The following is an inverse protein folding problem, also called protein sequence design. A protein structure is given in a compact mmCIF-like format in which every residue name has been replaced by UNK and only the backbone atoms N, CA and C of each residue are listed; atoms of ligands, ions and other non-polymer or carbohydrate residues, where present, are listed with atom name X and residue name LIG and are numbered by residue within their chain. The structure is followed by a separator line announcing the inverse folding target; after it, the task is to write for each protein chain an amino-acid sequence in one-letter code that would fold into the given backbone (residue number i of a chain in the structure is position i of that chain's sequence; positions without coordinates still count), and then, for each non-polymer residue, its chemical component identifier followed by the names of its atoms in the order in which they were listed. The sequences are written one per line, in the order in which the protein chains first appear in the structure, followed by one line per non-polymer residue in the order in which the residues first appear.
data_IF_536423931166
#
_entry.id   IF_536423931166
#
_cell.length_a   1.000
_cell.length_b   1.000
_cell.length_c   1.000
_cell.angle_alpha   90.00
_cell.angle_beta   90.00
_cell.angle_gamma   90.00
#
_symmetry.space_group_name_H-M   'P 1'
#
loop_
_entity.id
_entity.type
_entity.pdbx_description
1 polymer ?
#
# COMPACT_ATOMS: atom_id res chain seq x y z
N UNK A 1 -16.13 -9.51 -32.36
CA UNK A 1 -14.16 -9.47 -32.34
C UNK A 1 -14.25 -9.06 -30.65
N UNK A 2 -13.56 -10.45 -30.13
CA UNK A 2 -13.06 -10.75 -28.66
C UNK A 2 -11.99 -9.81 -28.11
N UNK A 3 -12.02 -9.33 -27.10
CA UNK A 3 -11.11 -8.05 -26.81
C UNK A 3 -10.24 -8.87 -26.13
N UNK A 4 -9.27 -8.45 -27.68
CA UNK A 4 -7.47 -9.04 -27.19
C UNK A 4 -6.58 -8.16 -26.45
N UNK A 5 -7.36 -7.60 -25.23
CA UNK A 5 -6.72 -6.87 -24.15
C UNK A 5 -6.93 -7.49 -22.94
N UNK A 6 -7.80 -8.56 -22.91
CA UNK A 6 -7.43 -9.62 -21.46
C UNK A 6 -6.86 -10.37 -21.27
N UNK A 7 -5.67 -10.20 -21.13
CA UNK A 7 -4.68 -11.57 -20.53
C UNK A 7 -5.66 -12.86 -19.30
N UNK A 8 -5.34 -14.09 -19.61
CA UNK A 8 -5.89 -15.04 -19.08
C UNK A 8 -5.21 -15.31 -17.97
N UNK A 9 -5.80 -15.12 -16.77
CA UNK A 9 -5.63 -15.33 -14.93
C UNK A 9 -4.70 -16.84 -15.03
N UNK A 10 -4.22 -16.64 -14.25
CA UNK A 10 -3.58 -17.64 -13.99
C UNK A 10 -4.62 -19.02 -13.40
N UNK A 11 -4.37 -20.25 -13.50
CA UNK A 11 -5.44 -21.35 -12.92
C UNK A 11 -5.11 -21.58 -11.35
N UNK A 12 -6.05 -21.71 -10.31
CA UNK A 12 -5.94 -21.59 -9.20
C UNK A 12 -6.31 -22.92 -8.80
N UNK A 13 -5.62 -23.58 -7.66
CA UNK A 13 -6.57 -25.15 -7.06
C UNK A 13 -6.80 -25.13 -5.71
N UNK A 14 -8.15 -24.73 -5.44
CA UNK A 14 -9.08 -24.76 -4.34
C UNK A 14 -8.99 -25.78 -3.93
N UNK A 15 -8.02 -26.38 -3.09
CA UNK A 15 -8.04 -27.96 -2.04
C UNK A 15 -9.11 -27.92 -0.71
N UNK A 16 -10.22 -28.93 -0.86
CA UNK A 16 -10.51 -28.66 0.47
C UNK A 16 -10.44 -30.15 0.78
N UNK A 17 -9.75 -29.71 2.18
CA UNK A 17 -9.38 -30.77 2.90
C UNK A 17 -10.91 -31.87 3.37
N UNK A 18 -11.13 -32.98 3.91
CA UNK A 18 -11.39 -33.85 3.68
C UNK A 18 -12.35 -33.85 5.86
N UNK A 19 -11.30 -33.58 6.21
CA UNK A 19 -11.60 -33.95 7.67
C UNK A 19 -11.02 -32.53 8.62
N UNK A 20 -10.91 -31.58 7.93
CA UNK A 20 -10.52 -30.34 8.33
C UNK A 20 -11.45 -29.30 8.71
N UNK A 21 -11.72 -28.70 10.15
CA UNK A 21 -13.09 -27.66 9.70
C UNK A 21 -12.00 -26.30 10.02
N UNK A 22 -12.23 -25.46 9.12
CA UNK A 22 -11.84 -24.11 8.50
C UNK A 22 -12.50 -23.22 9.13
N UNK A 23 -11.77 -22.89 10.72
CA UNK A 23 -12.28 -21.88 11.66
C UNK A 23 -12.16 -20.50 11.47
N UNK A 24 -12.59 -20.46 9.60
CA UNK A 24 -12.36 -19.13 8.89
C UNK A 24 -10.59 -18.46 8.69
N UNK A 25 -9.67 -19.53 9.35
CA UNK A 25 -8.21 -18.99 8.73
C UNK A 25 -8.09 -19.72 7.43
N UNK A 26 -8.92 -20.35 6.61
CA UNK A 26 -8.20 -20.73 5.42
C UNK A 26 -7.41 -22.02 4.80
N UNK A 27 -7.56 -22.47 4.12
CA UNK A 27 -7.09 -23.80 3.91
C UNK A 27 -5.63 -24.04 4.54
N UNK A 28 -5.16 -24.84 5.17
CA UNK A 28 -3.59 -25.15 5.80
C UNK A 28 -2.90 -25.37 4.33
N UNK A 29 -3.21 -25.96 3.51
CA UNK A 29 -2.52 -26.69 2.90
C UNK A 29 -2.34 -25.96 1.66
N UNK A 30 -2.78 -24.43 1.27
CA UNK A 30 -2.98 -23.79 0.37
C UNK A 30 -1.42 -22.83 0.47
N UNK A 31 -1.04 -23.46 -1.22
CA UNK A 31 0.47 -22.77 -1.51
C UNK A 31 0.29 -21.35 -0.95
N UNK A 32 0.60 -20.35 -0.32
CA UNK A 32 0.76 -19.12 -0.50
C UNK A 32 2.19 -18.63 0.56
N UNK A 33 2.65 -17.43 -0.10
CA UNK A 33 3.53 -16.66 0.72
C UNK A 33 3.32 -16.35 1.92
N UNK A 34 4.06 -16.17 2.68
CA UNK A 34 3.72 -15.70 4.63
C UNK A 34 3.01 -13.99 4.32
N UNK A 35 3.58 -13.46 2.79
CA UNK A 35 3.37 -11.85 2.97
C UNK A 35 2.06 -11.42 1.82
N UNK A 36 1.67 -12.94 1.38
CA UNK A 36 0.83 -12.61 0.43
C UNK A 36 -0.62 -11.88 1.43
N UNK A 37 -1.03 -12.22 2.07
CA UNK A 37 -2.44 -11.59 3.00
C UNK A 37 -2.42 -10.17 3.41
N UNK A 38 -0.60 -9.97 3.09
CA UNK A 38 -0.70 -8.27 3.43
C UNK A 38 -0.43 -7.28 1.74
N UNK A 39 -0.70 -7.91 0.69
CA UNK A 39 -0.06 -7.10 -0.56
C UNK A 39 -1.35 -7.14 -1.30
N UNK A 40 -2.02 -5.93 -1.52
CA UNK A 40 -2.85 -5.65 -2.22
C UNK A 40 -2.71 -5.32 -3.80
N UNK A 41 -1.36 -5.52 -3.76
CA UNK A 41 -0.54 -5.02 -5.52
C UNK A 41 -0.22 -6.41 -5.81
N UNK A 42 -0.33 -7.17 -5.63
CA UNK A 42 0.14 -9.23 -6.03
C UNK A 42 -1.01 -9.78 -6.72
N UNK A 43 -1.67 -9.99 -7.45
CA UNK A 43 -3.06 -10.07 -8.07
C UNK A 43 -3.46 -9.88 -9.59
N UNK A 44 -3.97 -10.48 -10.19
CA UNK A 44 -5.04 -9.96 -11.49
C UNK A 44 -4.99 -8.94 -11.48
N UNK A 45 -4.90 -8.39 -12.71
CA UNK A 45 -4.33 -6.96 -13.71
C UNK A 45 -5.99 -6.35 -13.01
N UNK A 46 -6.09 -6.04 -12.04
CA UNK A 46 -6.79 -4.73 -11.70
C UNK A 46 -6.96 -3.48 -12.18
N UNK A 47 -8.46 -2.83 -12.70
CA UNK A 47 -8.64 -2.11 -13.81
C UNK A 47 -8.81 -0.79 -12.64
N UNK A 48 -8.34 0.57 -13.58
CA UNK A 48 -7.92 1.67 -12.89
C UNK A 48 -9.04 2.13 -11.50
N UNK A 49 -10.57 1.74 -11.42
CA UNK A 49 -11.03 1.73 -10.75
C UNK A 49 -10.45 1.23 -9.31
N UNK A 50 -10.48 0.17 -9.61
CA UNK A 50 -9.82 -0.98 -8.48
C UNK A 50 -8.36 -0.31 -7.90
N UNK A 51 -7.16 0.22 -9.08
CA UNK A 51 -6.67 0.50 -8.12
C UNK A 51 -6.68 1.90 -7.27
N UNK A 52 -7.31 3.07 -7.93
CA UNK A 52 -7.75 3.99 -6.78
C UNK A 52 -8.70 4.09 -5.58
N UNK A 53 -9.57 2.95 -5.85
CA UNK A 53 -10.03 2.52 -4.53
C UNK A 53 -9.32 1.37 -3.34
N UNK A 54 -8.47 0.72 -3.78
CA UNK A 54 -7.62 0.27 -3.06
C UNK A 54 -5.90 1.31 -2.68
N UNK A 55 -5.95 2.54 -3.40
CA UNK A 55 -5.01 3.33 -2.70
C UNK A 55 -5.52 4.27 -2.02
N UNK A 56 -6.84 4.60 -2.40
CA UNK A 56 -7.69 5.61 -0.99
C UNK A 56 -7.94 4.61 0.21
N UNK A 57 -8.19 3.17 0.28
CA UNK A 57 -8.04 2.26 1.36
C UNK A 57 -6.47 2.38 2.08
N UNK A 58 -5.79 2.52 1.47
CA UNK A 58 -3.83 2.02 1.71
C UNK A 58 -3.92 3.55 2.35
N UNK A 59 -4.43 4.96 1.88
CA UNK A 59 -3.89 5.61 2.43
C UNK A 59 -4.99 6.24 3.74
N UNK A 60 -6.13 5.61 4.05
CA UNK A 60 -6.69 5.95 4.93
C UNK A 60 -6.71 4.29 6.38
N UNK A 61 -5.42 3.79 5.90
CA UNK A 61 -4.79 2.61 6.78
C UNK A 61 -4.40 3.31 8.10
N UNK A 62 -4.63 3.62 9.28
CA UNK A 62 -3.50 4.21 10.68
C UNK A 62 -2.38 4.12 10.45
N UNK A 63 -1.17 4.95 9.34
CA UNK A 63 0.06 4.54 9.66
C UNK A 63 0.49 4.53 11.34
N UNK A 64 1.59 4.26 11.66
CA UNK A 64 2.42 4.00 12.76
C UNK A 64 2.76 5.66 13.32
N UNK A 65 2.18 6.08 14.22
CA UNK A 65 2.36 7.55 14.55
C UNK A 65 3.76 7.98 14.44
N UNK A 66 5.45 6.91 14.99
CA UNK A 66 6.24 7.07 15.10
C UNK A 66 6.75 7.43 13.31
N UNK A 67 6.19 6.80 12.64
CA UNK A 67 6.41 6.72 11.06
C UNK A 67 6.96 8.08 10.72
N UNK A 68 5.10 8.62 10.86
CA UNK A 68 4.72 10.29 11.00
C UNK A 68 5.43 11.62 11.20
N UNK A 69 6.16 11.25 12.35
CA UNK A 69 6.56 12.71 13.15
C UNK A 69 8.18 12.14 12.34
N UNK A 70 8.54 10.55 12.18
CA UNK A 70 9.95 10.91 10.99
C UNK A 70 9.64 11.76 9.88
N UNK A 71 8.58 11.11 9.37
CA UNK A 71 8.85 11.68 8.16
C UNK A 71 8.52 13.43 8.04
N UNK A 72 7.75 13.70 9.39
CA UNK A 72 7.69 15.47 9.58
C UNK A 72 8.91 15.96 9.45
N UNK A 73 9.94 15.33 10.83
CA UNK A 73 11.09 15.84 11.13
C UNK A 73 12.08 15.76 9.93
N UNK A 74 11.87 14.44 8.86
CA UNK A 74 12.89 14.98 7.59
C UNK A 74 12.66 16.05 6.63
N UNK A 75 11.17 15.94 6.37
CA UNK A 75 10.92 16.71 5.55
C UNK A 75 11.57 18.31 6.36
N UNK A 76 11.17 18.78 7.65
CA UNK A 76 11.26 20.18 8.05
C UNK A 76 12.90 20.19 8.09
N UNK A 77 13.58 19.51 8.42
CA UNK A 77 15.04 19.96 8.22
C UNK A 77 15.89 19.73 6.94
N UNK A 78 15.22 18.97 5.52
CA UNK A 78 15.40 19.73 4.36
C UNK A 78 14.91 20.58 3.76
N UNK A 79 13.86 21.13 3.98
CA UNK A 79 13.12 22.19 3.83
C UNK A 79 14.42 23.52 4.28
N UNK A 80 14.52 23.27 5.85
CA UNK A 80 15.58 24.11 6.80
C UNK A 80 16.89 24.56 5.86
N UNK A 81 17.45 23.19 5.30
CA UNK A 81 18.50 23.11 4.35
C UNK A 81 18.82 23.84 3.37
N UNK A 82 17.25 23.41 2.47
CA UNK A 82 16.90 24.74 1.32
C UNK A 82 17.26 25.90 1.71
N UNK A 83 16.52 26.10 2.40
CA UNK A 83 16.12 28.15 3.02
C UNK A 83 17.61 28.14 3.54
N UNK A 84 18.51 27.75 4.09
CA UNK A 84 19.66 28.15 4.70
C UNK A 84 20.53 28.43 2.94
N UNK A 85 20.66 27.48 2.09
CA UNK A 85 21.38 27.51 1.29
C UNK A 85 21.58 28.51 0.14
N UNK A 86 20.41 29.35 -0.08
CA UNK A 86 19.88 30.23 -0.66
C UNK A 86 19.65 32.09 0.13
N UNK A 87 20.30 31.76 1.32
CA UNK A 87 19.69 32.81 2.53
C UNK A 87 18.30 33.35 2.65
N UNK A 88 17.61 32.58 2.49
CA UNK A 88 16.55 32.65 2.60
C UNK A 88 16.12 33.48 4.23
N UNK A 89 15.59 35.02 4.04
CA UNK A 89 14.77 35.08 4.99
C UNK A 89 13.50 34.95 5.71
N UNK A 90 13.59 34.35 7.15
CA UNK A 90 12.89 33.38 7.96
C UNK A 90 11.74 34.82 8.69
N UNK A 91 11.97 35.35 8.59
CA UNK A 91 11.35 36.41 9.65
C UNK A 91 10.01 36.97 8.86
N UNK A 92 9.96 36.87 7.23
CA UNK A 92 8.48 36.54 6.68
C UNK A 92 7.79 35.76 7.39
N UNK A 93 7.81 34.52 8.07
CA UNK A 93 6.77 34.13 8.57
C UNK A 93 6.98 34.43 10.29
N UNK A 94 7.16 35.64 10.47
CA UNK A 94 7.07 36.26 11.65
C UNK A 94 5.46 36.61 11.82
N UNK A 95 4.61 36.06 12.14
CA UNK A 95 3.48 37.15 12.23
C UNK A 95 3.52 37.88 13.33
N UNK A 96 3.34 39.04 12.57
CA UNK A 96 3.41 40.65 13.33
C UNK A 96 2.10 40.60 14.80
#
# INVERSE_FOLDING_TARGET
MGKFTRLRKNKSYDYKPRYYDDKGEGNPYKIQHKLDKYRTTVGPKQGLKSKFGNAFSDLRKEGDRNMKIRMAIIIAVLVFAFLYIIDFDLSIFSIK
#
